data_IF_947140135388
#
_entry.id   IF_947140135388
#
_cell.length_a   1.000
_cell.length_b   1.000
_cell.length_c   1.000
_cell.angle_alpha   90.00
_cell.angle_beta   90.00
_cell.angle_gamma   90.00
#
_symmetry.space_group_name_H-M   'P 1'
#
loop_
_entity.id
_entity.type
_entity.pdbx_description
1 polymer ?
#
# COMPACT_ATOMS: atom_id res chain seq x y z
N UNK A 1 4.95 -58.69 32.06
CA UNK A 1 3.73 -57.09 32.06
C UNK A 1 4.17 -55.99 31.54
N UNK A 2 5.75 -55.55 32.23
CA UNK A 2 6.30 -54.24 31.59
C UNK A 2 6.63 -54.38 30.22
N UNK A 3 7.11 -55.15 29.90
CA UNK A 3 7.31 -55.23 28.12
C UNK A 3 5.97 -55.32 27.34
N UNK A 4 4.67 -55.20 27.87
CA UNK A 4 3.21 -54.77 26.94
C UNK A 4 3.21 -53.51 27.23
N UNK A 5 2.98 -53.17 28.15
CA UNK A 5 3.02 -51.83 28.69
C UNK A 5 3.81 -50.60 27.96
N UNK A 6 5.36 -51.04 28.16
CA UNK A 6 5.85 -50.05 27.00
C UNK A 6 5.90 -50.21 25.52
N UNK A 7 5.15 -51.28 25.08
CA UNK A 7 4.57 -51.49 23.57
C UNK A 7 3.29 -50.93 23.34
N UNK A 8 2.48 -50.92 24.03
CA UNK A 8 0.92 -50.00 24.30
C UNK A 8 1.59 -48.45 23.90
N UNK A 9 2.11 -48.51 25.06
CA UNK A 9 2.72 -46.53 24.86
C UNK A 9 3.32 -46.11 23.39
N UNK A 10 4.07 -47.17 23.20
CA UNK A 10 5.25 -46.58 22.20
C UNK A 10 4.49 -46.65 20.85
N UNK A 11 3.55 -47.66 20.88
CA UNK A 11 2.35 -47.63 19.88
C UNK A 11 1.19 -46.29 19.67
N UNK A 12 0.88 -45.86 21.14
CA UNK A 12 -0.20 -44.63 20.68
C UNK A 12 0.57 -43.19 20.90
N UNK A 13 2.01 -43.13 21.39
CA UNK A 13 2.95 -42.35 21.04
C UNK A 13 3.23 -42.25 19.29
N UNK A 14 3.68 -43.02 19.01
CA UNK A 14 3.93 -43.39 17.52
C UNK A 14 2.96 -42.95 16.48
N UNK A 15 1.61 -43.33 16.74
CA UNK A 15 0.72 -42.80 15.98
C UNK A 15 0.37 -41.37 16.35
N UNK A 16 0.37 -41.21 17.41
CA UNK A 16 0.28 -39.52 17.74
C UNK A 16 1.38 -38.61 17.34
N UNK A 17 2.28 -38.96 17.20
CA UNK A 17 3.59 -38.16 16.27
C UNK A 17 3.35 -38.45 14.65
N UNK A 18 2.93 -39.43 14.01
CA UNK A 18 2.88 -39.47 13.03
C UNK A 18 1.77 -38.45 12.07
N UNK A 19 0.58 -38.34 13.21
CA UNK A 19 -0.40 -37.70 12.97
C UNK A 19 0.29 -35.86 13.21
N UNK A 20 1.10 -35.37 13.60
CA UNK A 20 1.85 -34.10 13.74
C UNK A 20 1.89 -33.57 12.44
N UNK A 21 2.56 -34.03 11.43
CA UNK A 21 2.65 -33.66 10.61
C UNK A 21 1.98 -33.49 9.19
N UNK A 22 0.89 -33.93 9.73
CA UNK A 22 -0.39 -34.00 8.69
C UNK A 22 -1.50 -32.74 9.57
N UNK A 23 -1.18 -32.63 11.01
CA UNK A 23 -1.88 -30.78 11.14
C UNK A 23 -1.02 -30.28 10.61
N UNK A 24 0.49 -30.53 10.83
CA UNK A 24 1.16 -29.19 10.67
C UNK A 24 0.74 -28.38 9.21
N UNK A 25 1.29 -29.60 7.90
CA UNK A 25 0.61 -29.11 7.01
C UNK A 25 -0.90 -28.32 6.66
N UNK A 26 -1.85 -28.96 7.57
CA UNK A 26 -2.65 -28.34 7.53
C UNK A 26 -3.18 -27.00 8.02
N UNK A 27 -2.22 -26.73 8.75
CA UNK A 27 -1.82 -25.65 9.85
C UNK A 27 -0.97 -24.58 8.77
N UNK A 28 -0.31 -24.91 7.89
CA UNK A 28 0.23 -23.99 6.55
C UNK A 28 -0.31 -23.53 5.53
N UNK A 29 -1.34 -24.28 5.49
CA UNK A 29 -2.67 -23.84 4.75
C UNK A 29 -3.15 -22.40 4.88
N UNK A 30 -3.62 -22.49 6.44
CA UNK A 30 -4.32 -21.39 6.88
C UNK A 30 -3.39 -20.04 6.73
N UNK A 31 -2.29 -20.27 7.20
CA UNK A 31 -0.95 -19.40 7.37
C UNK A 31 -0.58 -19.03 5.67
N UNK A 32 -0.79 -19.75 5.03
CA UNK A 32 -0.70 -19.39 3.61
C UNK A 32 -2.23 -18.30 2.88
N UNK A 33 -3.11 -18.71 3.20
CA UNK A 33 -4.45 -17.45 3.17
C UNK A 33 -4.67 -16.64 3.77
N UNK A 34 -3.78 -16.43 4.80
CA UNK A 34 -3.57 -15.13 5.71
C UNK A 34 -2.25 -14.36 5.29
N UNK A 35 -1.45 -15.31 4.42
CA UNK A 35 -0.74 -14.75 3.71
C UNK A 35 -0.62 -14.16 2.73
N UNK A 36 -1.64 -14.47 1.62
CA UNK A 36 -2.14 -13.92 0.44
C UNK A 36 -3.02 -12.71 1.07
N UNK A 37 -4.04 -12.62 2.17
CA UNK A 37 -4.56 -11.33 2.34
C UNK A 37 -3.74 -10.31 2.92
N UNK A 38 -2.31 -10.89 3.68
CA UNK A 38 -1.34 -9.62 3.50
C UNK A 38 -1.10 -8.95 2.90
N UNK A 39 -0.66 -9.67 1.73
CA UNK A 39 -0.22 -9.41 0.64
C UNK A 39 -0.79 -8.35 -0.40
N UNK A 40 -2.53 -8.57 -0.14
CA UNK A 40 -3.39 -8.18 -0.76
C UNK A 40 -3.67 -6.87 -0.07
N UNK A 41 -3.93 -6.55 1.11
CA UNK A 41 -3.70 -5.71 1.94
C UNK A 41 -2.38 -4.92 1.36
N UNK A 42 -0.99 -4.85 1.19
CA UNK A 42 0.28 -4.37 0.60
C UNK A 42 0.05 -3.88 -0.86
N UNK A 43 -0.73 -4.70 -2.10
CA UNK A 43 -0.99 -3.90 -3.24
C UNK A 43 -1.78 -2.86 -2.92
N UNK A 44 -2.58 -2.77 -2.09
CA UNK A 44 -3.62 -1.56 -1.95
C UNK A 44 -3.04 -0.71 -1.02
N UNK A 45 -2.02 -0.29 -0.23
CA UNK A 45 -1.06 0.11 0.60
C UNK A 45 -0.14 0.91 -0.88
N UNK A 46 0.39 0.39 -1.67
CA UNK A 46 0.93 0.50 -2.82
C UNK A 46 -0.05 1.23 -4.07
N UNK A 47 -1.18 1.27 -4.14
CA UNK A 47 -2.06 2.30 -4.52
C UNK A 47 -1.79 3.68 -4.66
N UNK A 48 -2.88 3.53 -2.86
CA UNK A 48 -2.72 4.82 -2.13
C UNK A 48 -1.38 5.10 -2.10
N UNK A 49 0.23 5.20 -1.64
CA UNK A 49 0.73 5.72 -2.31
C UNK A 49 1.09 6.52 -3.64
N UNK A 50 0.80 5.57 -4.72
CA UNK A 50 0.83 6.01 -6.06
C UNK A 50 0.02 7.07 -6.35
N UNK A 51 -1.35 7.14 -5.63
CA UNK A 51 -1.97 8.31 -5.31
C UNK A 51 -1.22 9.47 -5.15
N UNK A 52 -0.60 9.43 -3.37
CA UNK A 52 -0.19 10.43 -3.14
C UNK A 52 1.47 11.10 -4.08
N UNK A 53 1.84 10.02 -4.73
CA UNK A 53 2.81 10.47 -5.50
C UNK A 53 2.70 11.37 -6.87
N UNK A 54 0.96 10.85 -7.12
CA UNK A 54 0.40 11.62 -8.71
C UNK A 54 0.02 12.92 -8.06
N UNK A 55 -0.56 13.38 -7.12
CA UNK A 55 -1.49 14.33 -6.26
C UNK A 55 0.09 15.17 -5.85
N UNK A 56 1.01 14.71 -5.19
CA UNK A 56 2.06 15.36 -5.18
C UNK A 56 2.93 16.08 -6.46
N UNK A 57 2.56 15.48 -7.23
CA UNK A 57 3.34 16.08 -9.07
C UNK A 57 2.25 16.91 -9.50
N UNK A 58 0.97 16.77 -9.66
CA UNK A 58 0.22 17.63 -9.46
C UNK A 58 0.42 19.36 -8.50
N UNK A 59 0.51 19.00 -7.49
CA UNK A 59 0.43 20.37 -7.05
C UNK A 59 1.76 20.93 -7.26
N UNK A 60 3.02 20.34 -8.05
CA UNK A 60 4.10 21.10 -8.07
C UNK A 60 3.83 21.63 -9.50
N UNK A 61 3.05 21.14 -10.20
CA UNK A 61 3.44 21.61 -11.63
C UNK A 61 2.35 22.82 -11.06
N UNK A 62 1.31 22.34 -10.18
CA UNK A 62 0.15 24.12 -10.19
C UNK A 62 1.50 25.12 -9.58
N UNK A 63 2.07 25.00 -8.66
CA UNK A 63 2.87 26.12 -7.82
C UNK A 63 4.01 26.39 -8.98
N UNK A 64 4.25 25.72 -9.99
CA UNK A 64 5.28 25.95 -11.12
C UNK A 64 4.58 26.95 -12.01
N UNK A 65 3.36 26.49 -12.69
CA UNK A 65 2.32 27.78 -13.18
C UNK A 65 2.29 28.56 -12.44
N UNK A 66 1.58 28.93 -11.21
CA UNK A 66 1.52 29.95 -10.12
C UNK A 66 2.71 30.63 -10.48
N UNK A 67 4.00 30.30 -10.44
CA UNK A 67 5.51 31.31 -10.39
C UNK A 67 5.57 31.77 -11.59
N UNK A 68 5.21 31.39 -12.57
CA UNK A 68 5.46 31.41 -13.80
C UNK A 68 4.68 32.36 -14.12
N UNK A 69 2.65 32.58 -13.84
CA UNK A 69 2.11 33.38 -14.03
C UNK A 69 2.15 35.06 -12.91
N UNK A 70 2.84 34.89 -12.04
CA UNK A 70 3.11 35.69 -11.01
C UNK A 70 4.82 36.56 -12.22
N UNK A 71 5.54 35.64 -12.47
CA UNK A 71 6.93 36.17 -12.90
C UNK A 71 6.31 37.26 -14.62
N UNK A 72 5.53 36.58 -15.00
CA UNK A 72 4.75 37.35 -16.37
C UNK A 72 4.02 38.55 -15.74
N UNK A 73 3.28 38.48 -15.21
CA UNK A 73 2.73 39.71 -14.49
C UNK A 73 3.95 40.86 -14.06
N UNK A 74 4.75 40.56 -13.12
CA UNK A 74 6.00 41.19 -12.49
C UNK A 74 7.00 41.75 -13.56
N UNK A 75 6.67 40.99 -14.91
CA UNK A 75 6.90 41.66 -15.86
C UNK A 75 6.65 42.48 -16.85
N UNK A 76 5.42 42.61 -17.30
CA UNK A 76 4.43 42.99 -17.77
C UNK A 76 4.15 44.62 -16.55
N UNK A 77 3.97 44.73 -15.49
CA UNK A 77 3.97 45.94 -14.51
C UNK A 77 5.13 46.72 -14.56
N UNK A 78 6.37 45.92 -14.95
CA UNK A 78 7.77 46.63 -14.69
C UNK A 78 8.11 47.01 -13.32
N UNK A 79 7.34 46.49 -12.33
CA UNK A 79 7.53 46.40 -10.93
C UNK A 79 8.32 46.07 -10.46
N UNK A 80 9.46 45.38 -10.46
CA UNK A 80 10.66 44.94 -9.85
C UNK A 80 10.88 45.74 -8.60
N UNK A 81 10.12 44.92 -7.92
CA UNK A 81 9.88 45.51 -6.58
C UNK A 81 11.58 45.92 -6.05
N UNK A 82 11.37 47.10 -5.43
CA UNK A 82 12.62 48.02 -5.49
C UNK A 82 13.74 47.52 -4.43
N UNK A 83 13.66 46.68 -3.57
CA UNK A 83 14.22 45.63 -2.32
C UNK A 83 14.77 44.34 -2.77
N UNK A 84 14.55 43.81 -4.60
CA UNK A 84 14.79 42.64 -5.09
C UNK A 84 16.40 42.77 -4.95
N UNK A 85 17.26 41.75 -5.28
CA UNK A 85 18.59 42.05 -5.82
C UNK A 85 18.86 42.21 -7.09
N UNK A 86 18.02 41.60 -8.27
CA UNK A 86 17.72 42.36 -9.43
C UNK A 86 17.70 43.62 -9.65
N UNK A 87 16.65 44.56 -8.69
CA UNK A 87 17.00 46.29 -8.57
C UNK A 87 18.51 46.89 -8.37
N UNK A 88 19.51 45.96 -7.77
CA UNK A 88 20.99 46.63 -7.91
C UNK A 88 21.62 45.97 -9.06
N UNK A 89 21.27 45.07 -9.68
CA UNK A 89 22.33 44.35 -11.20
C UNK A 89 21.49 45.08 -12.22
N UNK A 90 20.21 46.35 -12.69
CA UNK A 90 19.87 46.98 -13.45
C UNK A 90 20.65 47.81 -13.92
N UNK A 91 21.24 48.77 -12.45
CA UNK A 91 22.03 50.15 -12.60
C UNK A 91 23.67 49.70 -12.43
N UNK A 92 23.91 48.46 -12.52
CA UNK A 92 25.17 47.87 -12.97
C UNK A 92 25.94 47.40 -14.39
N UNK A 93 24.64 46.88 -14.84
CA UNK A 93 24.87 46.20 -16.54
C UNK A 93 23.31 46.90 -17.52
N UNK A 94 22.75 48.08 -17.01
CA UNK A 94 22.41 48.87 -17.80
C UNK A 94 20.62 48.21 -17.71
N UNK A 95 19.38 49.43 -18.16
CA UNK A 95 18.30 48.59 -18.68
C UNK A 95 18.35 47.42 -19.58
N UNK A 96 17.25 46.80 -19.20
CA UNK A 96 16.76 46.01 -20.33
C UNK A 96 15.90 46.48 -21.14
N UNK A 97 16.10 46.16 -22.75
CA UNK A 97 15.77 47.44 -23.98
C UNK A 97 14.49 46.79 -23.97
N UNK A 98 12.90 47.44 -24.72
CA UNK A 98 12.09 46.87 -24.49
C UNK A 98 11.92 45.75 -25.66
N UNK A 99 12.31 45.60 -26.32
CA UNK A 99 12.63 44.38 -26.95
C UNK A 99 13.02 42.88 -26.80
N UNK A 100 13.97 43.06 -25.67
CA UNK A 100 14.67 41.74 -25.02
C UNK A 100 13.09 41.64 -23.88
N UNK A 101 12.60 42.61 -23.15
CA UNK A 101 11.67 42.72 -22.32
C UNK A 101 10.29 41.90 -23.06
N UNK A 102 9.94 42.13 -24.53
CA UNK A 102 8.84 41.64 -24.85
C UNK A 102 9.45 40.26 -25.63
N UNK A 103 10.30 39.76 -26.05
CA UNK A 103 10.99 38.46 -26.17
C UNK A 103 11.08 37.44 -24.64
N UNK A 104 11.45 38.41 -23.91
CA UNK A 104 10.96 37.44 -22.63
C UNK A 104 9.66 37.23 -21.91
N UNK A 105 8.49 37.78 -22.32
CA UNK A 105 7.06 38.08 -21.84
C UNK A 105 6.70 36.55 -22.64
N UNK A 106 6.74 36.78 -24.12
CA UNK A 106 6.76 35.83 -24.97
C UNK A 106 7.07 34.38 -24.58
N UNK A 107 8.37 34.31 -24.13
CA UNK A 107 8.73 33.21 -23.92
C UNK A 107 8.30 32.57 -22.73
N UNK A 108 7.47 33.28 -21.38
CA UNK A 108 6.78 33.34 -20.59
C UNK A 108 5.23 33.28 -20.44
N UNK A 109 4.76 33.30 -21.75
CA UNK A 109 3.27 33.28 -22.00
C UNK A 109 3.50 31.52 -22.85
N UNK A 110 4.20 31.21 -23.75
CA UNK A 110 4.13 29.63 -24.14
C UNK A 110 4.65 29.04 -23.08
N UNK A 111 5.64 28.90 -21.97
CA UNK A 111 5.51 28.63 -20.47
C UNK A 111 4.71 28.15 -19.87
N UNK A 112 3.33 29.28 -19.92
CA UNK A 112 2.79 29.57 -19.12
C UNK A 112 1.00 28.42 -19.62
N UNK A 113 1.10 28.54 -21.32
CA UNK A 113 -0.15 27.87 -21.92
C UNK A 113 0.64 26.13 -22.20
N UNK A 114 1.97 25.70 -22.28
CA UNK A 114 2.57 24.52 -21.85
C UNK A 114 1.73 24.16 -20.58
N UNK A 115 2.13 25.12 -19.61
CA UNK A 115 2.14 24.71 -18.12
C UNK A 115 0.72 24.50 -17.83
N UNK A 116 -0.18 24.89 -18.25
CA UNK A 116 -1.82 24.95 -17.88
C UNK A 116 -2.42 23.70 -18.92
N UNK A 117 -1.50 23.04 -19.97
CA UNK A 117 -2.08 21.73 -20.96
C UNK A 117 -1.50 20.82 -19.78
N UNK A 118 -0.39 21.47 -19.36
CA UNK A 118 0.32 19.80 -18.70
C UNK A 118 -0.55 19.53 -17.02
N UNK A 119 -0.75 20.80 -16.50
CA UNK A 119 -1.95 20.99 -15.11
C UNK A 119 -3.31 20.24 -15.96
N UNK A 120 -3.55 20.53 -17.06
CA UNK A 120 -5.11 19.85 -16.98
C UNK A 120 -4.91 18.49 -17.36
N UNK A 121 -4.08 17.93 -18.06
CA UNK A 121 -3.63 16.58 -18.38
C UNK A 121 -3.53 15.40 -17.11
N UNK A 122 -2.70 16.07 -15.58
CA UNK A 122 -2.13 15.74 -14.38
C UNK A 122 -3.63 15.71 -13.94
N UNK A 123 -4.78 16.40 -14.17
CA UNK A 123 -5.48 16.73 -12.97
C UNK A 123 -6.48 15.54 -13.95
N UNK A 124 -7.03 15.10 -14.73
CA UNK A 124 -7.52 14.26 -16.09
C UNK A 124 -6.75 12.72 -15.44
N UNK A 125 -5.32 12.83 -15.35
CA UNK A 125 -4.76 11.55 -15.04
C UNK A 125 -5.35 10.97 -13.54
N UNK A 126 -4.93 12.32 -12.27
CA UNK A 126 -5.28 12.16 -10.98
C UNK A 126 -6.93 11.55 -10.84
N UNK A 127 -7.77 12.16 -11.55
CA UNK A 127 -9.06 11.96 -11.27
C UNK A 127 -9.54 10.76 -11.92
N UNK A 128 -8.81 10.20 -13.20
CA UNK A 128 -9.33 8.76 -13.52
C UNK A 128 -8.76 7.34 -12.63
N UNK A 129 -7.47 7.85 -12.09
CA UNK A 129 -6.65 7.20 -11.01
C UNK A 129 -7.63 7.51 -9.92
N UNK A 130 -8.20 8.30 -9.25
CA UNK A 130 -8.76 8.10 -8.28
C UNK A 130 -10.26 7.59 -8.62
N UNK A 131 -11.10 7.51 -9.39
CA UNK A 131 -11.87 6.53 -9.99
C UNK A 131 -11.96 5.38 -9.89
N UNK A 132 -10.46 4.40 -10.46
CA UNK A 132 -10.03 3.43 -10.45
C UNK A 132 -10.12 2.73 -9.04
N UNK A 133 -9.46 3.51 -8.52
CA UNK A 133 -8.46 2.78 -7.08
C UNK A 133 -10.21 2.93 -6.15
N UNK A 134 -10.49 4.02 -6.23
CA UNK A 134 -11.51 4.12 -5.25
C UNK A 134 -12.61 2.96 -5.19
N UNK A 135 -12.65 2.12 -6.58
CA UNK A 135 -13.12 0.72 -7.51
C UNK A 135 -12.80 -0.37 -6.40
N UNK A 136 -11.29 -0.33 -6.40
CA UNK A 136 -10.54 -1.68 -5.76
C UNK A 136 -10.52 -1.07 -4.06
N UNK A 137 -10.46 -0.26 -3.63
CA UNK A 137 -10.69 -0.04 -1.47
C UNK A 137 -11.93 0.02 -1.41
N UNK A 138 -12.93 -0.08 -2.17
CA UNK A 138 -14.46 -0.41 -2.20
C UNK A 138 -14.76 -1.80 -2.16
N UNK A 139 -14.39 -2.68 -2.76
CA UNK A 139 -14.18 -4.02 -3.27
C UNK A 139 -13.11 -4.47 -1.72
N UNK A 140 -12.03 -4.03 -1.08
CA UNK A 140 -11.71 -4.57 -0.57
C UNK A 140 -12.40 -4.37 1.10
N UNK A 141 -13.16 -3.51 1.20
CA UNK A 141 -13.64 -2.86 2.03
C UNK A 141 -14.54 -4.43 2.48
N UNK A 142 -15.45 -4.52 1.50
CA UNK A 142 -16.72 -5.31 1.59
C UNK A 142 -16.34 -6.97 1.41
N UNK A 143 -15.19 -7.19 1.24
CA UNK A 143 -14.55 -8.48 1.20
C UNK A 143 -13.81 -8.75 2.49
N UNK A 144 -13.24 -8.06 3.12
CA UNK A 144 -12.12 -8.68 4.36
C UNK A 144 -12.59 -8.62 5.39
N UNK A 145 -13.91 -8.82 5.81
CA UNK A 145 -14.38 -9.00 7.14
C UNK A 145 -15.41 -10.25 6.61
N UNK A 146 -15.34 -10.64 5.44
CA UNK A 146 -16.11 -12.03 5.01
C UNK A 146 -14.72 -13.08 5.36
N UNK A 147 -13.69 -12.56 4.54
CA UNK A 147 -12.39 -13.45 4.03
C UNK A 147 -11.94 -14.14 4.96
N UNK A 148 -11.12 -12.45 5.96
CA UNK A 148 -10.80 -12.89 7.20
C UNK A 148 -11.39 -13.65 8.40
N UNK A 149 -12.93 -13.86 8.86
CA UNK A 149 -13.97 -14.48 9.17
C UNK A 149 -13.69 -16.00 8.89
N UNK A 150 -14.03 -16.28 7.72
CA UNK A 150 -14.10 -17.73 7.07
C UNK A 150 -12.75 -18.45 7.38
N UNK A 151 -11.50 -17.76 6.73
CA UNK A 151 -9.88 -18.08 7.25
C UNK A 151 -10.23 -18.68 8.90
N UNK A 152 -10.61 -17.84 9.74
CA UNK A 152 -10.27 -17.63 10.95
C UNK A 152 -11.09 -18.96 11.71
N UNK A 153 -12.32 -18.90 11.31
CA UNK A 153 -13.35 -20.01 11.79
C UNK A 153 -13.19 -21.16 11.38
N UNK A 154 -12.74 -21.55 10.12
CA UNK A 154 -12.19 -22.56 9.74
C UNK A 154 -10.92 -23.31 10.49
N UNK A 155 -9.89 -22.42 10.47
CA UNK A 155 -8.99 -22.33 11.45
C UNK A 155 -9.26 -23.01 12.58
N UNK A 156 -9.97 -22.37 13.45
CA UNK A 156 -10.56 -22.92 15.20
C UNK A 156 -11.68 -24.14 14.68
N UNK A 157 -11.76 -24.77 13.82
CA UNK A 157 -12.87 -25.56 13.60
C UNK A 157 -11.71 -26.72 13.57
N UNK A 158 -10.89 -26.58 12.78
CA UNK A 158 -9.82 -27.61 12.40
C UNK A 158 -8.71 -27.57 13.84
N UNK A 159 -8.86 -26.83 14.75
CA UNK A 159 -7.73 -26.60 15.85
C UNK A 159 -8.76 -27.30 17.08
N UNK A 160 -9.64 -27.30 17.08
CA UNK A 160 -11.12 -27.95 17.65
C UNK A 160 -10.55 -29.39 17.46
N UNK A 161 -11.00 -29.87 16.40
CA UNK A 161 -10.78 -31.18 15.34
C UNK A 161 -9.80 -32.01 16.17
N UNK A 162 -8.30 -30.98 16.35
CA UNK A 162 -7.04 -31.58 16.38
C UNK A 162 -6.98 -31.95 18.12
N UNK A 163 -7.53 -30.79 18.97
CA UNK A 163 -7.84 -31.41 20.44
C UNK A 163 -8.96 -32.32 20.89
N UNK A 164 -9.79 -32.46 20.14
CA UNK A 164 -10.43 -33.43 19.96
C UNK A 164 -9.88 -35.10 19.89
N UNK A 165 -9.11 -35.05 19.11
CA UNK A 165 -8.15 -35.84 18.55
C UNK A 165 -7.56 -36.38 19.69
N UNK A 166 -6.36 -35.71 19.69
CA UNK A 166 -5.58 -35.50 20.72
C UNK A 166 -6.23 -35.84 22.22
N UNK A 167 -7.32 -35.61 22.52
CA UNK A 167 -8.13 -36.08 23.91
C UNK A 167 -8.38 -37.56 23.60
N UNK A 168 -8.86 -38.32 22.67
CA UNK A 168 -9.09 -39.60 22.03
C UNK A 168 -8.18 -39.82 22.61
N UNK A 169 -6.69 -39.77 21.96
CA UNK A 169 -5.35 -40.43 22.07
C UNK A 169 -5.07 -40.91 23.35
N UNK A 170 -4.99 -39.36 24.46
CA UNK A 170 -4.57 -39.77 25.88
C UNK A 170 -5.69 -40.58 26.70
N UNK A 171 -7.06 -40.20 26.00
CA UNK A 171 -7.88 -41.30 26.57
C UNK A 171 -7.78 -42.83 26.21
N UNK A 172 -7.42 -43.10 25.42
CA UNK A 172 -6.83 -44.74 24.68
C UNK A 172 -6.11 -44.98 25.65
N UNK A 173 -5.03 -44.36 25.58
CA UNK A 173 -3.49 -44.46 26.34
C UNK A 173 -3.62 -45.12 27.96
N UNK A 174 -4.58 -43.78 28.61
CA UNK A 174 -4.97 -44.28 30.34
C UNK A 174 -5.79 -45.41 30.42
N UNK A 175 -6.61 -45.45 29.38
CA UNK A 175 -7.64 -47.08 29.82
C UNK A 175 -6.63 -48.22 28.66
N UNK A 176 -5.81 -47.77 28.14
CA UNK A 176 -4.62 -49.04 28.03
C UNK A 176 -4.13 -49.04 29.37
N UNK A 177 -3.48 -47.92 30.28
CA UNK A 177 -3.01 -48.28 30.97
C UNK A 177 -3.79 -48.91 32.44
N UNK A 178 -4.81 -48.72 32.24
CA UNK A 178 -6.02 -49.33 33.12
C UNK A 178 -6.26 -50.85 33.67
N UNK A 179 -6.26 -51.43 31.99
CA UNK A 179 -6.42 -52.79 31.54
C UNK A 179 -5.07 -53.60 31.92
N UNK A 180 -4.16 -53.06 31.82
CA UNK A 180 -2.99 -54.01 32.29
C UNK A 180 -2.73 -54.06 33.88
#
# INVERSE_FOLDING_TARGET
MCLCSCAAVCLCDGRYAASVDDILEEEEHYADQLKEYLFYAEALRAVCRKHELMQYELEAAAQDLTSKKQQREELASGTVRTFSLKGMTSKLFGQETPEQRDAKLKVLEEQITEGEELLKEKNADCDEYVKNAWSDIERFKEQKDRDLKEALISYAIMQISVCKKGIQVWTNAKECFHKM
#
